data_IF_874872086432
#
_entry.id   IF_874872086432
#
_cell.length_a   1.000
_cell.length_b   1.000
_cell.length_c   1.000
_cell.angle_alpha   90.00
_cell.angle_beta   90.00
_cell.angle_gamma   90.00
#
_symmetry.space_group_name_H-M   'P 1'
#
loop_
_entity.id
_entity.type
_entity.pdbx_description
1 polymer ?
#
# COMPACT_ATOMS: atom_id res chain seq x y z
N UNK A 1 -7.84 -5.03 1.28
CA UNK A 1 -7.10 -3.80 1.88
C UNK A 1 -6.15 -3.62 1.71
N UNK A 2 -4.48 -3.79 2.07
CA UNK A 2 -3.22 -3.51 0.85
C UNK A 2 -3.31 -4.91 0.42
N UNK A 3 -3.27 -6.42 0.67
CA UNK A 3 -3.33 -7.18 0.46
C UNK A 3 -4.50 -8.01 -0.58
N UNK A 4 -5.19 -7.02 -0.64
CA UNK A 4 -6.31 -7.48 -1.54
C UNK A 4 -6.33 -7.57 -2.98
N UNK A 5 -6.94 -8.80 -3.71
CA UNK A 5 -5.93 -8.95 -5.33
C UNK A 5 -7.28 -7.58 -5.85
N UNK A 6 -6.38 -6.71 -6.89
CA UNK A 6 -7.31 -5.94 -7.74
C UNK A 6 -8.14 -7.00 -8.70
N UNK A 7 -9.06 -7.11 -8.79
CA UNK A 7 -9.87 -8.33 -9.32
C UNK A 7 -10.30 -7.51 -10.86
N UNK A 8 -10.35 -6.46 -11.31
CA UNK A 8 -10.38 -5.98 -12.61
C UNK A 8 -9.40 -4.32 -12.99
N UNK A 9 -8.36 -4.86 -12.99
CA UNK A 9 -7.39 -3.77 -13.46
C UNK A 9 -7.77 -2.87 -13.72
N UNK A 10 -8.42 -3.41 -15.47
CA UNK A 10 -8.42 -2.18 -16.66
C UNK A 10 -9.88 -1.11 -16.12
N UNK A 11 -10.53 -1.60 -14.87
CA UNK A 11 -11.32 -0.86 -14.47
C UNK A 11 -11.16 0.11 -13.49
N UNK A 12 -9.73 0.43 -13.25
CA UNK A 12 -9.45 1.07 -12.61
C UNK A 12 -8.11 1.53 -12.67
N UNK A 13 -7.61 2.45 -11.82
CA UNK A 13 -6.17 3.13 -11.76
C UNK A 13 -5.43 2.57 -10.51
N UNK A 14 -4.18 3.19 -10.72
CA UNK A 14 -2.90 3.06 -9.40
C UNK A 14 -3.39 4.58 -8.37
N UNK A 15 -4.10 5.43 -8.81
CA UNK A 15 -4.42 6.74 -7.81
C UNK A 15 -6.02 5.94 -7.58
N UNK A 16 -6.59 5.62 -8.42
CA UNK A 16 -8.26 4.98 -7.53
C UNK A 16 -7.76 4.18 -6.43
N UNK A 17 -6.70 2.92 -7.05
CA UNK A 17 -6.25 1.90 -5.39
C UNK A 17 -5.48 2.84 -4.70
N UNK A 18 -4.70 3.55 -5.23
CA UNK A 18 -4.41 4.99 -3.64
C UNK A 18 -5.96 5.24 -2.82
N UNK A 19 -6.41 6.19 -3.27
CA UNK A 19 -7.51 6.88 -2.95
C UNK A 19 -8.60 5.91 -2.01
N UNK A 20 -8.72 4.29 -2.91
CA UNK A 20 -9.27 3.99 -1.56
C UNK A 20 -8.60 3.12 -0.40
N UNK A 21 -7.12 2.74 -0.34
CA UNK A 21 -6.52 2.56 0.64
C UNK A 21 -6.19 3.96 1.72
N UNK A 22 -6.41 5.28 1.43
CA UNK A 22 -6.39 6.59 1.66
C UNK A 22 -8.06 6.15 2.44
N UNK A 23 -9.49 6.48 1.80
CA UNK A 23 -10.23 6.22 2.22
C UNK A 23 -10.55 5.32 3.40
N UNK A 24 -9.85 4.13 3.53
CA UNK A 24 -10.04 2.88 4.33
C UNK A 24 -9.33 3.65 5.55
N UNK A 25 -8.21 3.90 5.71
CA UNK A 25 -7.20 4.38 6.68
C UNK A 25 -7.90 5.55 7.37
N UNK A 26 -8.72 6.40 6.51
CA UNK A 26 -9.75 7.07 7.07
C UNK A 26 -10.67 7.40 7.93
N UNK A 27 -11.37 5.91 7.35
CA UNK A 27 -12.36 5.38 8.31
C UNK A 27 -12.01 4.74 9.60
N UNK A 28 -10.79 4.28 9.56
CA UNK A 28 -10.20 3.17 10.82
C UNK A 28 -9.87 4.99 11.86
N UNK A 29 -9.32 5.42 11.06
CA UNK A 29 -8.52 7.19 12.36
C UNK A 29 -10.00 7.44 12.77
N UNK A 30 -11.49 7.41 11.63
CA UNK A 30 -11.93 8.72 12.35
C UNK A 30 -12.92 7.64 13.70
N UNK A 31 -13.15 6.30 13.47
CA UNK A 31 -13.76 4.82 13.87
C UNK A 31 -12.75 5.40 15.30
N UNK A 32 -11.65 5.26 15.67
CA UNK A 32 -10.57 5.61 16.74
C UNK A 32 -10.18 6.87 17.66
N UNK A 33 -10.75 7.19 16.45
CA UNK A 33 -10.18 9.20 16.78
C UNK A 33 -8.64 9.73 16.81
N UNK A 34 -8.42 10.63 16.03
CA UNK A 34 -7.02 11.18 15.51
C UNK A 34 -6.07 10.95 16.53
N UNK A 35 -6.38 11.47 18.12
CA UNK A 35 -5.04 11.52 19.00
C UNK A 35 -4.85 10.17 19.34
N UNK A 36 -5.90 9.05 19.63
CA UNK A 36 -5.88 7.97 19.97
C UNK A 36 -4.91 7.16 18.92
N UNK A 37 -5.34 7.31 17.65
CA UNK A 37 -5.02 6.42 16.37
C UNK A 37 -3.07 7.13 16.54
N UNK A 38 -2.92 8.42 16.46
CA UNK A 38 -1.13 8.62 16.71
C UNK A 38 -0.62 7.98 17.76
N UNK A 39 -1.22 7.99 18.77
CA UNK A 39 -0.42 7.48 20.13
C UNK A 39 -0.81 5.81 19.70
N UNK A 40 -1.52 5.11 18.95
CA UNK A 40 -1.40 3.83 19.14
C UNK A 40 -0.42 3.54 17.83
N UNK A 41 -0.87 4.20 16.75
CA UNK A 41 -0.04 3.90 15.40
C UNK A 41 1.54 4.02 15.80
N UNK A 42 2.06 5.24 16.17
CA UNK A 42 3.21 6.30 15.97
C UNK A 42 3.41 7.41 14.68
N UNK A 43 1.77 6.89 14.15
CA UNK A 43 2.05 7.95 12.99
C UNK A 43 1.47 9.50 13.47
N UNK A 44 2.49 10.51 12.93
CA UNK A 44 2.41 11.98 12.97
C UNK A 44 0.07 12.35 12.82
N UNK A 45 0.02 12.99 14.30
CA UNK A 45 -1.05 12.97 14.18
C UNK A 45 -1.48 14.62 13.43
N UNK A 46 -0.87 15.25 13.03
CA UNK A 46 -1.08 16.45 12.02
C UNK A 46 -1.11 15.48 10.64
N UNK A 47 -0.73 14.58 9.93
CA UNK A 47 -0.93 13.63 8.85
C UNK A 47 -2.31 13.09 8.91
N UNK A 48 -2.35 12.19 10.23
CA UNK A 48 -3.74 11.35 10.49
C UNK A 48 -5.41 12.84 10.12
N UNK A 49 -4.67 13.66 11.16
CA UNK A 49 -5.76 15.06 10.81
C UNK A 49 -5.84 15.18 9.00
N UNK A 50 -4.71 15.78 8.93
CA UNK A 50 -4.80 15.97 7.14
C UNK A 50 -5.80 14.71 6.60
N UNK A 51 -5.31 13.57 7.00
CA UNK A 51 -5.86 12.19 6.29
C UNK A 51 -7.59 12.21 6.13
N UNK A 52 -8.30 12.21 7.34
CA UNK A 52 -9.35 12.76 7.79
C UNK A 52 -10.14 13.45 7.14
N UNK A 53 -9.60 14.58 7.09
CA UNK A 53 -10.07 16.22 6.39
C UNK A 53 -10.16 15.81 4.94
N UNK A 54 -9.97 14.73 4.74
CA UNK A 54 -9.89 14.51 3.10
C UNK A 54 -8.56 15.06 2.55
N UNK A 55 -7.68 15.40 2.54
CA UNK A 55 -5.86 15.75 1.61
C UNK A 55 -5.53 14.59 2.04
N UNK A 56 -4.66 14.43 1.00
CA UNK A 56 -4.01 12.98 0.59
C UNK A 56 -2.28 13.22 1.10
N UNK A 57 -1.61 13.16 2.56
CA UNK A 57 -0.53 13.07 3.10
C UNK A 57 0.38 12.15 2.63
N UNK A 58 1.32 11.95 1.92
CA UNK A 58 2.04 10.58 1.50
C UNK A 58 2.78 9.84 2.85
N UNK A 59 1.55 8.42 2.84
CA UNK A 59 2.25 7.60 3.83
C UNK A 59 3.14 6.05 3.33
N UNK A 60 3.76 5.24 4.07
CA UNK A 60 4.30 4.53 4.11
C UNK A 60 3.47 3.20 4.09
N UNK A 61 3.96 2.00 3.92
CA UNK A 61 3.35 1.01 4.04
C UNK A 61 3.17 0.19 5.27
N UNK A 62 4.14 0.53 5.63
CA UNK A 62 4.21 0.37 7.10
C UNK A 62 3.50 1.16 8.36
N UNK A 63 3.03 2.78 7.67
CA UNK A 63 2.24 3.38 8.89
C UNK A 63 0.85 3.36 8.25
N UNK A 64 0.82 2.66 7.25
CA UNK A 64 -0.78 2.55 6.68
C UNK A 64 -1.16 0.99 7.42
N UNK A 65 -0.17 0.31 7.44
CA UNK A 65 -0.34 -1.29 8.38
C UNK A 65 -0.59 -0.97 9.64
N UNK A 66 -0.03 0.37 10.10
CA UNK A 66 -0.20 0.47 11.63
C UNK A 66 -1.47 1.28 12.23
N UNK A 67 -1.76 2.15 10.89
CA UNK A 67 -3.37 2.41 11.26
C UNK A 67 -4.16 1.80 11.65
N UNK A 68 -4.32 0.39 9.84
CA UNK A 68 -5.11 -0.87 10.06
C UNK A 68 -5.43 -1.98 11.02
N UNK A 69 -4.14 -1.66 11.40
CA UNK A 69 -4.21 -2.63 12.77
C UNK A 69 -4.72 -2.06 14.36
N UNK A 70 -5.27 -0.79 14.32
CA UNK A 70 -6.12 -0.57 14.84
C UNK A 70 -7.72 -1.15 14.83
N UNK A 71 -7.96 -1.23 14.06
CA UNK A 71 -9.07 -2.39 13.93
C UNK A 71 -9.23 -3.60 14.35
N UNK A 72 -9.66 -4.08 14.76
CA UNK A 72 -9.68 -5.96 15.54
C UNK A 72 -10.46 -6.29 14.34
N UNK A 73 -10.92 -6.00 13.02
CA UNK A 73 -11.05 -6.95 11.83
C UNK A 73 -9.80 -6.89 10.78
N UNK A 74 -8.79 -7.22 11.59
CA UNK A 74 -7.27 -6.66 10.75
C UNK A 74 -6.36 -7.58 11.49
N UNK A 75 -5.53 -7.97 10.96
CA UNK A 75 -3.64 -8.67 11.70
C UNK A 75 -3.11 -7.87 12.32
N UNK A 76 -2.73 -7.91 12.92
CA UNK A 76 -1.59 -7.14 13.49
C UNK A 76 -0.59 -6.50 12.18
N UNK A 77 0.14 -5.25 12.53
CA UNK A 77 0.73 -4.20 11.05
C UNK A 77 1.85 -5.06 11.00
N UNK A 78 2.45 -5.87 11.66
CA UNK A 78 3.78 -6.80 10.93
C UNK A 78 2.88 -7.77 9.79
N UNK A 79 1.76 -8.36 10.34
CA UNK A 79 1.01 -9.47 9.65
C UNK A 79 0.49 -8.66 8.56
N UNK A 80 0.27 -7.87 8.25
CA UNK A 80 -0.19 -6.63 7.53
C UNK A 80 0.98 -6.45 6.25
N UNK A 81 2.05 -5.65 6.64
CA UNK A 81 3.14 -5.98 5.64
C UNK A 81 3.80 -7.00 5.09
N UNK A 82 3.59 -8.01 5.93
CA UNK A 82 4.05 -9.25 5.36
C UNK A 82 3.31 -9.90 4.49
N UNK A 83 1.84 -9.73 4.50
CA UNK A 83 0.81 -10.28 3.75
C UNK A 83 1.15 -8.88 2.26
N UNK A 84 1.17 -7.80 2.45
CA UNK A 84 1.56 -7.17 1.05
C UNK A 84 2.34 -7.52 0.34
N UNK A 85 3.84 -7.48 1.14
CA UNK A 85 4.94 -7.84 -0.08
C UNK A 85 4.90 -9.73 -0.40
N UNK A 86 4.23 -10.38 0.50
CA UNK A 86 4.15 -11.62 -0.07
C UNK A 86 3.27 -11.76 -0.99
N UNK A 87 2.24 -10.86 -1.27
CA UNK A 87 0.71 -11.47 -2.09
C UNK A 87 1.47 -10.63 -3.35
N UNK A 88 2.97 -9.37 -3.32
CA UNK A 88 3.09 -8.82 -4.45
C UNK A 88 3.94 -10.12 -4.75
N UNK A 89 4.76 -10.11 -4.40
CA UNK A 89 6.05 -11.78 -4.86
C UNK A 89 5.11 -12.30 -5.84
N UNK A 90 3.99 -13.09 -5.20
CA UNK A 90 3.03 -13.87 -5.52
C UNK A 90 2.63 -13.22 -6.93
N UNK A 91 1.58 -12.15 -6.83
CA UNK A 91 1.30 -11.51 -8.29
C UNK A 91 2.63 -10.99 -9.21
N UNK A 92 3.71 -11.06 -8.82
CA UNK A 92 4.94 -10.90 -10.13
C UNK A 92 5.23 -12.28 -10.32
N UNK A 93 5.50 -13.13 -9.81
CA UNK A 93 5.27 -14.51 -9.82
C UNK A 93 4.45 -15.38 -10.99
N UNK A 94 2.98 -14.78 -10.99
CA UNK A 94 2.20 -14.99 -11.76
C UNK A 94 2.39 -14.51 -13.10
N UNK A 95 2.80 -13.37 -12.74
CA UNK A 95 2.55 -12.47 -13.98
C UNK A 95 3.72 -12.55 -14.93
N UNK A 96 4.80 -13.30 -14.01
CA UNK A 96 5.92 -14.16 -14.60
C UNK A 96 6.83 -12.98 -15.05
N UNK A 97 6.85 -12.08 -14.00
CA UNK A 97 7.34 -10.41 -14.07
C UNK A 97 8.60 -10.49 -13.04
N UNK A 98 9.89 -10.14 -13.67
CA UNK A 98 10.88 -9.40 -13.00
C UNK A 98 11.07 -8.15 -12.49
N UNK A 99 11.85 -7.71 -11.52
CA UNK A 99 11.97 -6.62 -11.36
C UNK A 99 12.64 -5.33 -12.71
N UNK A 100 13.19 -6.29 -13.67
CA UNK A 100 13.41 -4.50 -14.90
C UNK A 100 12.03 -4.87 -15.50
N UNK A 101 11.51 -5.74 -15.41
CA UNK A 101 10.14 -5.82 -16.15
C UNK A 101 9.17 -4.91 -15.62
N UNK A 102 9.33 -5.07 -14.05
CA UNK A 102 8.31 -4.16 -13.48
C UNK A 102 8.25 -2.40 -13.95
N UNK A 103 10.28 -2.77 -13.41
CA UNK A 103 10.67 -0.96 -13.89
C UNK A 103 10.13 -0.26 -14.96
N UNK A 104 10.48 -1.53 -15.98
CA UNK A 104 10.23 -1.18 -17.37
C UNK A 104 8.75 -0.14 -17.40
N UNK A 105 7.65 -1.31 -17.35
CA UNK A 105 6.76 -0.65 -17.33
C UNK A 105 5.99 0.37 -16.57
N UNK A 106 6.51 0.41 -15.28
CA UNK A 106 6.39 2.03 -13.98
C UNK A 106 6.72 3.10 -14.46
N UNK A 107 7.19 3.28 -16.12
CA UNK A 107 7.38 4.78 -16.72
C UNK A 107 8.73 5.48 -16.23
N UNK A 108 9.57 4.39 -15.84
CA UNK A 108 10.81 5.25 -15.62
C UNK A 108 10.85 5.94 -13.85
N UNK A 109 9.63 5.65 -13.05
CA UNK A 109 9.53 5.92 -11.83
C UNK A 109 10.56 5.63 -10.65
N UNK A 110 10.94 4.27 -10.59
CA UNK A 110 11.62 3.78 -9.80
C UNK A 110 12.54 3.06 -10.87
N UNK A 111 14.18 2.78 -9.82
CA UNK A 111 14.90 1.56 -10.73
C UNK A 111 15.17 0.17 -10.02
N UNK A 112 15.25 -0.75 -10.92
CA UNK A 112 14.63 -1.91 -10.16
C UNK A 112 15.46 -2.62 -8.97
N UNK A 113 16.74 -1.85 -8.82
CA UNK A 113 17.21 -2.30 -7.47
C UNK A 113 15.94 -1.47 -6.14
N UNK A 114 16.08 -0.40 -6.37
CA UNK A 114 15.47 -0.04 -5.17
C UNK A 114 13.66 -0.58 -5.31
N UNK A 115 13.48 -1.01 -6.44
CA UNK A 115 12.15 -1.93 -6.54
C UNK A 115 12.24 -2.83 -5.53
N UNK A 116 13.25 -3.77 -6.11
CA UNK A 116 13.79 -4.82 -4.83
C UNK A 116 13.98 -4.88 -3.62
N UNK A 117 14.81 -3.94 -3.56
CA UNK A 117 15.12 -3.11 -1.97
C UNK A 117 13.48 -2.92 -0.96
N UNK A 118 12.53 -2.36 -1.30
CA UNK A 118 11.47 -1.98 -1.28
C UNK A 118 10.71 -3.29 -1.00
N UNK A 119 10.50 -4.36 -1.81
CA UNK A 119 9.86 -5.13 -2.22
C UNK A 119 10.39 -6.19 -0.83
N UNK A 120 11.85 -6.27 -0.89
CA UNK A 120 12.42 -7.29 0.28
C UNK A 120 12.10 -6.80 1.74
N UNK A 121 11.75 -5.67 1.48
CA UNK A 121 11.77 -4.51 3.05
C UNK A 121 13.32 -4.07 3.49
N UNK A 122 13.97 -3.96 3.09
CA UNK A 122 15.50 -3.50 3.41
C UNK A 122 15.23 -1.52 3.13
N UNK A 123 13.87 -1.62 2.33
CA UNK A 123 14.06 0.58 2.21
C UNK A 123 12.19 0.54 2.39
N UNK A 124 12.14 1.32 3.19
CA UNK A 124 10.24 2.00 2.74
C UNK A 124 10.04 1.93 1.99
N UNK A 125 8.47 1.29 1.26
CA UNK A 125 7.92 1.59 0.52
C UNK A 125 6.71 2.63 0.85
N UNK A 126 6.29 3.72 -0.18
CA UNK A 126 5.16 4.40 -0.16
C UNK A 126 4.07 3.90 -0.69
N UNK A 127 2.94 4.17 0.29
CA UNK A 127 1.75 3.53 0.04
C UNK A 127 1.17 3.45 -1.38
N UNK A 128 1.80 4.89 -2.13
CA UNK A 128 1.47 5.25 -3.60
C UNK A 128 2.13 4.81 -4.66
N UNK A 129 3.88 4.11 -3.80
CA UNK A 129 4.52 3.26 -5.02
C UNK A 129 4.25 2.14 -5.20
N UNK A 130 3.58 1.72 -3.70
CA UNK A 130 3.08 -0.08 -3.42
C UNK A 130 1.79 0.51 -4.28
N UNK A 131 0.38 0.72 -4.34
CA UNK A 131 -0.53 1.30 -5.33
C UNK A 131 -0.04 1.07 -6.75
N UNK A 132 0.87 1.50 -7.22
CA UNK A 132 1.86 1.90 -8.71
C UNK A 132 1.83 0.36 -8.77
N UNK A 133 3.00 -0.18 -8.01
CA UNK A 133 3.28 -1.39 -8.46
C UNK A 133 2.84 -2.51 -8.45
N UNK A 134 1.61 -2.55 -7.66
CA UNK A 134 0.37 -3.41 -7.60
C UNK A 134 -0.65 -3.64 -8.63
N UNK A 135 -0.99 -2.68 -8.76
CA UNK A 135 -1.66 -1.87 -9.89
C UNK A 135 -1.14 -2.28 -11.34
N UNK A 136 -0.08 -2.36 -11.15
CA UNK A 136 0.66 -2.64 -12.60
C UNK A 136 0.79 -3.91 -12.94
N UNK A 137 1.25 -4.84 -11.98
CA UNK A 137 1.38 -6.03 -11.51
C UNK A 137 0.22 -6.84 -12.09
N UNK A 138 -0.77 -7.00 -11.48
CA UNK A 138 -2.12 -6.78 -11.67
C UNK A 138 -2.59 -6.97 -13.27
N UNK A 139 -2.54 -5.58 -13.57
CA UNK A 139 -2.72 -5.66 -14.90
C UNK A 139 -2.07 -6.24 -16.06
N UNK A 140 -0.93 -6.88 -15.70
CA UNK A 140 0.27 -8.14 -16.51
C UNK A 140 -0.29 -9.33 -16.24
N UNK A 141 -1.10 -9.43 -15.36
CA UNK A 141 -1.38 -10.80 -15.12
C UNK A 141 -2.53 -11.30 -15.60
N UNK A 142 -2.76 -12.40 -16.52
CA UNK A 142 -3.77 -13.17 -17.00
C UNK A 142 -5.05 -13.89 -16.65
N UNK A 143 -4.78 -13.36 -15.18
CA UNK A 143 -5.60 -14.29 -14.52
C UNK A 143 -6.55 -13.95 -13.38
#
# INVERSE_FOLDING_TARGET
>A
MLAEAIEDPSATSADEVLAEYEAAMADVVSDVGVETAAERSGVDEAKLAALVDGDAPAFTVEEAAAVFALSDDWPDAEGIVLEARDNLMLQMSSAVMDVDALASGLDGGLDPKEIQQKIEGRQPMTLAEYARIYHHVASENPY
#
